data_IF_423480166541
#
_entry.id   IF_423480166541
#
_cell.length_a   1.000
_cell.length_b   1.000
_cell.length_c   1.000
_cell.angle_alpha   90.00
_cell.angle_beta   90.00
_cell.angle_gamma   90.00
#
_symmetry.space_group_name_H-M   'P 1'
#
loop_
_entity.id
_entity.type
_entity.pdbx_description
1 polymer ?
#
# COMPACT_ATOMS: atom_id res chain seq x y z
N UNK A 1 -24.36 5.37 -27.72
CA UNK A 1 -22.79 4.70 -27.03
C UNK A 1 -23.24 4.80 -25.60
N UNK A 2 -23.77 3.79 -25.27
CA UNK A 2 -24.16 3.65 -23.64
C UNK A 2 -22.82 4.32 -22.67
N UNK A 3 -23.17 5.43 -22.16
CA UNK A 3 -22.36 5.70 -20.74
C UNK A 3 -22.02 4.15 -19.92
N UNK A 4 -20.34 4.16 -19.73
CA UNK A 4 -20.41 3.04 -19.35
C UNK A 4 -19.66 3.73 -17.71
N UNK A 5 -21.03 3.06 -16.46
CA UNK A 5 -21.05 3.22 -15.26
C UNK A 5 -19.26 3.32 -15.01
N UNK A 6 -19.12 4.25 -13.79
CA UNK A 6 -17.56 4.38 -13.20
C UNK A 6 -17.41 2.89 -12.52
N UNK A 7 -16.60 2.50 -12.95
CA UNK A 7 -15.83 0.82 -12.75
C UNK A 7 -15.28 1.17 -10.83
N UNK A 8 -15.31 -0.24 -10.32
CA UNK A 8 -15.23 0.06 -8.62
C UNK A 8 -14.04 0.74 -8.24
N UNK A 9 -12.53 0.50 -9.22
CA UNK A 9 -11.34 0.96 -9.25
C UNK A 9 -11.25 2.21 -9.57
N UNK A 10 -12.24 3.23 -10.05
CA UNK A 10 -12.41 4.08 -10.74
C UNK A 10 -13.07 5.16 -9.54
N UNK A 11 -14.10 4.42 -8.93
CA UNK A 11 -14.63 5.05 -7.69
C UNK A 11 -14.01 4.98 -6.30
N UNK A 12 -12.72 4.21 -6.47
CA UNK A 12 -11.59 4.22 -5.19
C UNK A 12 -10.90 5.45 -5.42
N UNK A 13 -10.52 5.47 -6.74
CA UNK A 13 -9.39 6.42 -7.36
C UNK A 13 -10.02 7.72 -6.69
N UNK A 14 -11.70 8.31 -7.11
CA UNK A 14 -12.14 9.14 -7.31
C UNK A 14 -12.47 9.59 -5.71
N UNK A 15 -12.57 8.59 -4.59
CA UNK A 15 -12.97 8.69 -3.65
C UNK A 15 -12.08 8.92 -2.18
N UNK A 16 -11.02 8.41 -2.98
CA UNK A 16 -9.63 9.15 -2.31
C UNK A 16 -9.46 9.93 -2.53
N UNK A 17 -9.12 10.60 -3.95
CA UNK A 17 -8.88 11.99 -4.58
C UNK A 17 -10.18 13.37 -3.72
N UNK A 18 -11.14 12.78 -3.86
CA UNK A 18 -11.83 13.89 -2.48
C UNK A 18 -11.39 14.23 -1.45
N UNK A 19 -10.93 12.93 -0.42
CA UNK A 19 -10.58 13.16 0.52
C UNK A 19 -8.88 13.98 1.28
N UNK A 20 -8.51 13.63 -0.25
CA UNK A 20 -6.65 14.03 -0.66
C UNK A 20 -7.14 15.77 -0.78
N UNK A 21 -8.19 16.33 -1.56
CA UNK A 21 -8.72 17.63 -2.32
C UNK A 21 -8.97 18.20 -0.70
N UNK A 22 -9.85 17.99 -0.04
CA UNK A 22 -10.62 18.02 1.15
C UNK A 22 -10.04 18.02 2.35
N UNK A 23 -8.95 17.28 2.61
CA UNK A 23 -7.85 17.58 3.79
C UNK A 23 -9.09 17.63 4.47
N UNK A 24 -9.73 16.80 4.82
CA UNK A 24 -10.72 17.13 5.87
C UNK A 24 -11.26 15.24 6.57
N UNK A 25 -11.53 15.45 7.80
CA UNK A 25 -12.30 14.35 8.45
C UNK A 25 -13.92 14.16 7.99
N UNK A 26 -14.41 12.68 7.50
CA UNK A 26 -15.74 12.63 7.21
C UNK A 26 -16.48 11.47 7.69
N UNK A 27 -17.85 11.88 8.30
CA UNK A 27 -18.06 10.59 8.22
C UNK A 27 -19.17 9.79 7.31
N UNK A 28 -19.19 8.67 7.64
CA UNK A 28 -20.13 8.04 6.14
C UNK A 28 -21.02 8.63 5.57
N UNK A 29 -21.86 9.08 6.41
CA UNK A 29 -22.72 9.95 6.22
C UNK A 29 -22.77 11.45 5.50
N UNK A 30 -21.95 11.96 5.48
CA UNK A 30 -21.54 12.85 5.02
C UNK A 30 -20.96 12.37 3.15
N UNK A 31 -19.96 11.32 3.24
CA UNK A 31 -19.40 10.98 2.08
C UNK A 31 -20.54 10.63 1.57
N UNK A 32 -22.19 9.47 1.85
CA UNK A 32 -23.12 9.50 1.22
C UNK A 32 -23.42 10.28 0.46
N UNK A 33 -23.32 11.55 0.78
CA UNK A 33 -24.13 12.90 0.29
C UNK A 33 -22.82 13.62 -0.61
N UNK A 34 -21.73 13.73 -0.43
CA UNK A 34 -20.71 14.64 -0.94
C UNK A 34 -19.77 13.70 -2.27
N UNK A 35 -19.98 12.52 -2.32
CA UNK A 35 -19.15 11.38 -3.49
C UNK A 35 -20.26 11.80 -4.76
N UNK A 36 -21.55 11.08 -4.51
CA UNK A 36 -22.69 11.15 -5.36
C UNK A 36 -22.04 12.73 -5.69
N UNK A 37 -22.56 14.28 -5.25
CA UNK A 37 -22.33 15.08 -5.40
C UNK A 37 -21.02 15.67 -6.42
N UNK A 38 -20.15 15.55 -5.66
CA UNK A 38 -18.80 15.87 -6.22
C UNK A 38 -18.11 14.47 -7.37
N UNK A 39 -18.12 13.53 -7.00
CA UNK A 39 -17.46 12.60 -7.66
C UNK A 39 -18.20 11.80 -8.78
N UNK A 40 -20.01 11.83 -8.68
CA UNK A 40 -20.81 10.90 -9.49
C UNK A 40 -20.51 9.87 -8.45
N UNK A 41 -20.06 9.46 -7.36
CA UNK A 41 -20.12 7.99 -6.95
C UNK A 41 -21.60 7.96 -6.73
N UNK A 42 -22.18 6.41 -6.90
CA UNK A 42 -23.48 6.25 -6.42
C UNK A 42 -23.67 6.07 -5.07
N UNK A 43 -24.02 6.16 -4.29
CA UNK A 43 -24.34 6.43 -2.54
C UNK A 43 -24.48 4.90 -2.11
N UNK A 44 -25.00 3.73 -2.87
CA UNK A 44 -25.30 2.83 -2.52
C UNK A 44 -23.91 1.95 -2.53
N UNK A 45 -23.02 2.26 -3.36
CA UNK A 45 -21.36 2.10 -3.49
C UNK A 45 -20.45 2.54 -2.69
N UNK A 46 -20.96 4.05 -1.94
CA UNK A 46 -19.80 4.36 -1.28
C UNK A 46 -19.45 3.53 0.01
N UNK A 47 -20.20 2.80 0.58
CA UNK A 47 -19.91 2.19 1.90
C UNK A 47 -18.84 1.21 1.13
N UNK A 48 -18.82 0.27 0.67
CA UNK A 48 -18.53 -0.46 -0.26
C UNK A 48 -16.86 -0.07 -0.36
N UNK A 49 -17.06 1.46 -1.55
CA UNK A 49 -15.95 1.58 -2.00
C UNK A 49 -14.77 2.25 -0.49
N UNK A 50 -14.99 2.67 0.64
CA UNK A 50 -14.81 3.47 1.99
C UNK A 50 -13.99 2.08 2.30
N UNK A 51 -15.09 0.85 2.93
CA UNK A 51 -14.35 -0.28 3.27
C UNK A 51 -13.91 -0.98 2.47
N UNK A 52 -13.37 -0.90 0.96
CA UNK A 52 -12.58 -1.41 0.65
C UNK A 52 -11.42 -0.51 0.68
N UNK A 53 -11.33 0.21 0.72
CA UNK A 53 -9.82 1.68 0.53
C UNK A 53 -9.27 1.88 2.40
N UNK A 54 -10.18 1.35 3.13
CA UNK A 54 -9.72 1.07 4.51
C UNK A 54 -8.93 -0.20 4.89
N UNK A 55 -9.27 -1.48 3.60
CA UNK A 55 -8.76 -2.68 3.82
C UNK A 55 -7.96 -2.46 3.02
N UNK A 56 -7.29 -1.93 1.43
CA UNK A 56 -6.40 -1.59 1.17
C UNK A 56 -5.12 -1.05 1.97
N UNK A 57 -5.58 0.34 3.29
CA UNK A 57 -4.49 1.01 3.82
C UNK A 57 -4.81 2.21 3.13
N UNK A 58 -6.00 2.53 2.56
CA UNK A 58 -5.35 3.83 1.92
C UNK A 58 -6.28 5.03 2.34
N UNK A 59 -7.26 4.89 3.11
CA UNK A 59 -7.58 5.48 3.83
C UNK A 59 -7.50 5.03 5.63
N UNK A 60 -7.60 5.98 6.66
CA UNK A 60 -7.25 5.78 7.60
C UNK A 60 -9.23 5.60 8.48
N UNK A 61 -9.23 4.99 9.43
CA UNK A 61 -10.20 4.96 10.23
C UNK A 61 -10.57 5.26 11.50
N UNK A 62 -11.29 6.03 12.51
CA UNK A 62 -11.14 6.16 14.10
C UNK A 62 -12.41 6.40 14.59
N UNK A 63 -12.73 5.84 15.73
CA UNK A 63 -14.16 5.87 16.08
C UNK A 63 -14.19 6.50 17.36
N UNK A 64 -14.68 7.82 17.45
CA UNK A 64 -13.85 9.26 18.38
C UNK A 64 -15.33 9.40 18.86
N UNK A 65 -15.61 8.65 19.96
CA UNK A 65 -17.23 8.85 21.01
C UNK A 65 -17.93 7.84 20.33
N UNK A 66 -19.11 8.71 19.84
CA UNK A 66 -20.38 7.54 19.34
C UNK A 66 -20.05 7.82 17.56
N UNK A 67 -18.80 7.94 17.35
CA UNK A 67 -18.97 8.16 15.21
C UNK A 67 -17.81 8.03 14.90
N UNK A 68 -17.98 6.72 13.86
CA UNK A 68 -16.94 6.59 13.30
C UNK A 68 -16.53 7.60 12.17
N UNK A 69 -14.76 8.16 12.02
CA UNK A 69 -14.63 9.22 11.19
C UNK A 69 -13.54 8.55 9.97
N UNK A 70 -13.35 8.84 8.76
CA UNK A 70 -12.53 8.46 7.46
C UNK A 70 -12.08 9.33 7.37
N UNK A 71 -10.62 9.56 6.45
CA UNK A 71 -9.83 10.66 6.00
C UNK A 71 -8.80 9.39 5.42
N UNK A 72 -8.48 10.36 4.61
CA UNK A 72 -7.01 10.46 4.38
C UNK A 72 -6.12 11.72 3.84
N UNK A 73 -4.44 11.38 4.14
CA UNK A 73 -3.60 12.40 3.76
C UNK A 73 -2.71 12.08 2.73
N UNK A 74 -2.54 12.99 1.71
CA UNK A 74 -1.72 12.49 0.36
C UNK A 74 -0.34 12.31 0.92
N UNK A 75 0.38 13.16 2.44
CA UNK A 75 1.55 13.05 3.11
C UNK A 75 1.84 11.42 3.15
N UNK A 76 0.90 10.45 3.86
CA UNK A 76 0.71 9.08 4.11
C UNK A 76 1.32 8.48 2.85
N UNK A 77 0.76 8.53 1.65
CA UNK A 77 0.97 7.75 0.26
C UNK A 77 2.23 7.82 -0.08
N UNK A 78 3.01 9.08 0.02
CA UNK A 78 4.18 9.83 -0.35
C UNK A 78 5.40 8.79 1.06
N UNK A 79 4.77 9.04 2.40
CA UNK A 79 5.68 8.44 3.44
C UNK A 79 5.47 6.67 3.04
N UNK A 80 4.35 5.96 3.06
CA UNK A 80 4.64 4.66 2.74
C UNK A 80 5.27 4.46 1.51
N UNK A 81 5.47 4.97 0.88
CA UNK A 81 5.99 4.72 -0.90
C UNK A 81 7.38 4.48 -0.37
N UNK A 82 7.59 5.85 0.34
CA UNK A 82 9.58 6.24 0.50
C UNK A 82 9.56 4.40 1.76
N UNK A 83 9.08 4.49 2.77
CA UNK A 83 9.33 3.21 3.72
C UNK A 83 9.22 2.05 3.06
N UNK A 84 8.26 1.91 1.73
CA UNK A 84 8.52 0.29 1.22
C UNK A 84 9.76 0.80 0.42
N UNK A 85 10.19 1.65 -0.49
CA UNK A 85 11.46 1.75 -0.91
C UNK A 85 12.64 1.18 -0.24
N UNK A 86 12.73 1.91 0.98
CA UNK A 86 13.42 2.15 2.16
C UNK A 86 13.63 0.18 2.77
N UNK A 87 12.85 -0.29 2.80
CA UNK A 87 12.49 -1.53 3.30
C UNK A 87 13.01 -2.53 2.41
N UNK A 88 12.82 -2.85 0.99
CA UNK A 88 12.89 -3.24 0.04
C UNK A 88 14.00 -3.30 -0.52
N UNK A 89 14.95 -1.83 -0.56
CA UNK A 89 16.41 -1.67 -0.32
C UNK A 89 16.99 -2.35 0.84
N UNK A 90 16.73 -2.36 1.61
CA UNK A 90 17.24 -2.96 3.38
C UNK A 90 17.77 -4.91 3.12
N UNK A 91 16.21 -5.24 2.77
CA UNK A 91 15.81 -6.37 2.04
C UNK A 91 17.03 -7.22 0.78
N UNK A 92 16.57 -6.26 0.26
CA UNK A 92 17.97 -6.44 -0.88
C UNK A 92 19.83 -6.54 -0.53
N UNK A 93 19.96 -5.66 0.22
CA UNK A 93 21.45 -5.18 0.61
C UNK A 93 21.79 -6.37 1.66
N UNK A 94 20.81 -6.61 2.37
CA UNK A 94 20.75 -8.14 3.63
C UNK A 94 20.70 -9.39 2.46
N UNK A 95 20.12 -9.59 1.60
CA UNK A 95 19.92 -10.80 0.89
C UNK A 95 21.88 -10.86 -0.03
N UNK A 96 21.72 -9.47 -0.62
CA UNK A 96 22.90 -9.24 -1.00
C UNK A 96 24.64 -9.88 -0.24
N UNK A 97 24.28 -9.32 0.77
CA UNK A 97 25.51 -9.78 1.90
C UNK A 97 25.15 -11.11 2.12
N UNK A 98 24.57 -11.78 2.70
CA UNK A 98 24.09 -13.19 2.35
C UNK A 98 24.46 -13.71 1.33
N UNK A 99 24.16 -13.81 0.19
CA UNK A 99 24.73 -14.49 -0.98
C UNK A 99 26.63 -14.16 -0.99
N UNK A 100 26.86 -13.11 -0.77
CA UNK A 100 28.23 -12.87 -0.60
C UNK A 100 29.24 -13.62 0.27
N UNK A 101 28.45 -13.70 1.50
CA UNK A 101 29.31 -14.59 2.79
C UNK A 101 29.20 -16.22 2.37
N UNK A 102 27.96 -16.74 1.79
CA UNK A 102 27.90 -17.94 0.97
C UNK A 102 28.67 -18.72 -0.03
N UNK A 103 28.78 -17.25 -0.76
CA UNK A 103 29.51 -17.69 -2.21
C UNK A 103 30.97 -17.71 -1.74
N UNK A 104 31.30 -16.97 -0.90
CA UNK A 104 32.62 -17.14 0.18
C UNK A 104 33.09 -18.17 0.79
N UNK A 105 31.95 -18.66 2.15
CA UNK A 105 32.17 -20.20 2.16
C UNK A 105 32.41 -20.76 1.55
N UNK A 106 31.67 -21.07 -0.06
CA UNK A 106 31.57 -22.25 -0.77
C UNK A 106 32.89 -22.00 -1.45
N UNK A 107 33.51 -21.21 -1.89
CA UNK A 107 34.99 -20.83 -2.41
C UNK A 107 36.04 -21.76 -1.71
N UNK A 108 35.72 -20.98 -0.44
CA UNK A 108 36.41 -21.63 0.88
C UNK A 108 36.60 -23.12 0.98
N UNK A 109 35.35 -24.08 1.31
CA UNK A 109 35.33 -24.96 1.13
C UNK A 109 36.21 -26.06 -0.08
N UNK A 110 35.44 -25.09 -1.07
CA UNK A 110 35.93 -25.98 -2.40
C UNK A 110 37.57 -26.21 -2.77
N UNK A 111 38.14 -25.27 -2.02
CA UNK A 111 39.48 -24.82 -1.65
C UNK A 111 40.18 -25.96 -1.02
N UNK A 112 40.01 -25.93 0.41
CA UNK A 112 39.92 -27.37 0.88
C UNK A 112 39.57 -28.47 0.79
N UNK A 113 38.71 -28.81 -0.18
CA UNK A 113 38.61 -30.05 -0.61
C UNK A 113 39.73 -30.40 -1.89
N UNK A 114 40.08 -29.43 -2.80
CA UNK A 114 40.77 -29.28 -3.70
C UNK A 114 42.18 -29.50 -3.27
N UNK A 115 42.48 -29.20 -2.19
CA UNK A 115 43.70 -28.96 -1.24
C UNK A 115 43.76 -30.60 -0.95
N UNK A 116 43.32 -31.34 -0.51
CA UNK A 116 42.83 -32.53 0.41
C UNK A 116 42.88 -33.77 -1.02
N UNK A 117 42.00 -33.26 -1.70
CA UNK A 117 42.16 -34.78 -2.81
C UNK A 117 43.50 -34.44 -4.15
N UNK A 118 44.92 -33.70 -3.43
CA UNK A 118 46.01 -34.43 -4.08
C UNK A 118 46.89 -34.61 -3.29
N UNK A 119 47.03 -35.79 -2.78
CA UNK A 119 47.77 -37.27 -2.09
C UNK A 119 47.03 -38.37 -2.96
N UNK A 120 48.02 -39.13 -3.35
CA UNK A 120 48.02 -40.54 -3.66
C UNK A 120 47.34 -40.19 -5.02
#
# INVERSE_FOLDING_TARGET
MSKKGLSFEEKKAKMLQLLHERREFFQLKELEKLAPKEKGITANSVKDVVQALVDDGAIDTDKIGGSVHFWSFPSKLMNNKKRKIEDLQNQLETSSKKLKSVNESLQAQVFVQKSQGRVT
#
